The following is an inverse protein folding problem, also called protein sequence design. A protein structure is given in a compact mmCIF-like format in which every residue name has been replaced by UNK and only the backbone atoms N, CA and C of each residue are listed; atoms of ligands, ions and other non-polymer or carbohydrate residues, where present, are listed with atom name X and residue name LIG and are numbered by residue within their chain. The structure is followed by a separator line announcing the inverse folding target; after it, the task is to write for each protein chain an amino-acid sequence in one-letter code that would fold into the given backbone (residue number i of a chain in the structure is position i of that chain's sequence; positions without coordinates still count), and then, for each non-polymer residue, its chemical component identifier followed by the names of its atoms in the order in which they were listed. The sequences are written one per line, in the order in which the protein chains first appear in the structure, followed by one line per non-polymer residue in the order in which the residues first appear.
data_IF_255666747839
#
_entry.id   IF_255666747839
#
_cell.length_a   1.000
_cell.length_b   1.000
_cell.length_c   1.000
_cell.angle_alpha   90.00
_cell.angle_beta   90.00
_cell.angle_gamma   90.00
#
_symmetry.space_group_name_H-M   'P 1'
#
loop_
_entity.id
_entity.type
_entity.pdbx_description
1 polymer ?
#
# COMPACT_ATOMS: atom_id res chain seq x y z
N UNK A 1 -16.94 38.32 -45.02
CA UNK A 1 -17.02 37.04 -43.78
C UNK A 1 -15.64 36.65 -43.10
N UNK A 2 -16.05 37.49 -41.85
CA UNK A 2 -14.95 37.16 -40.99
C UNK A 2 -15.05 35.79 -40.98
N UNK A 3 -13.61 34.97 -40.96
CA UNK A 3 -13.89 33.91 -40.56
C UNK A 3 -13.69 33.75 -38.97
N UNK A 4 -14.78 32.94 -38.18
CA UNK A 4 -14.21 32.78 -37.08
C UNK A 4 -13.02 31.93 -36.82
N UNK A 5 -12.06 32.53 -36.39
CA UNK A 5 -10.58 31.73 -36.02
C UNK A 5 -10.93 31.05 -34.68
N UNK A 6 -11.49 29.95 -34.14
CA UNK A 6 -11.44 29.31 -32.72
C UNK A 6 -10.01 29.06 -32.42
N UNK A 7 -9.28 29.19 -31.57
CA UNK A 7 -8.48 28.76 -31.07
C UNK A 7 -8.44 27.67 -29.75
N UNK A 8 -7.86 26.41 -29.96
CA UNK A 8 -8.27 25.32 -28.84
C UNK A 8 -7.59 25.97 -27.79
N UNK A 9 -8.12 25.80 -26.50
CA UNK A 9 -7.94 25.54 -25.08
C UNK A 9 -6.22 24.96 -25.28
N UNK A 10 -5.47 25.85 -24.19
CA UNK A 10 -4.06 24.99 -24.22
C UNK A 10 -4.06 24.84 -22.30
N UNK A 11 -3.46 23.72 -22.46
CA UNK A 11 -2.71 23.27 -21.12
C UNK A 11 -1.44 24.16 -20.94
N UNK A 12 -1.19 24.35 -19.62
CA UNK A 12 -0.13 25.29 -19.01
C UNK A 12 1.34 24.30 -19.29
N UNK A 13 2.19 24.74 -19.77
CA UNK A 13 3.41 24.55 -19.80
C UNK A 13 4.12 23.32 -18.46
N UNK A 14 3.72 24.70 -17.36
CA UNK A 14 3.90 24.20 -15.97
C UNK A 14 3.26 22.85 -15.25
N UNK A 15 2.36 22.03 -16.26
CA UNK A 15 1.67 20.97 -15.94
C UNK A 15 0.28 21.62 -14.91
N UNK A 16 0.32 20.16 -13.79
CA UNK A 16 -0.26 20.35 -12.76
C UNK A 16 0.17 21.02 -11.69
N UNK A 17 -0.43 21.98 -10.57
CA UNK A 17 -0.13 22.77 -9.35
C UNK A 17 -1.21 22.06 -8.44
N UNK A 18 -0.85 23.08 -6.99
CA UNK A 18 -1.46 22.97 -5.71
C UNK A 18 -1.51 21.37 -5.48
N UNK A 19 -0.18 20.19 -5.95
CA UNK A 19 -0.59 19.18 -5.62
C UNK A 19 -0.01 18.54 -4.22
N UNK A 20 -1.68 18.24 -3.49
CA UNK A 20 -1.28 17.40 -2.39
C UNK A 20 -1.39 16.02 -2.06
N UNK A 21 -0.77 15.44 -1.80
CA UNK A 21 -0.55 14.06 -1.37
C UNK A 21 0.78 13.39 -0.52
N UNK A 22 0.76 12.27 0.29
CA UNK A 22 1.89 11.87 0.64
C UNK A 22 2.92 11.26 -0.66
N UNK A 23 2.52 11.21 -1.53
CA UNK A 23 3.22 11.03 -2.94
C UNK A 23 4.10 12.16 -3.39
N UNK A 24 4.78 12.15 -4.04
CA UNK A 24 5.26 13.13 -4.58
C UNK A 24 5.32 13.43 -6.39
N UNK A 25 5.58 15.08 -6.89
CA UNK A 25 5.63 15.05 -8.34
C UNK A 25 6.93 15.39 -8.66
N UNK A 26 6.69 14.01 -9.68
CA UNK A 26 8.07 13.51 -10.22
C UNK A 26 8.35 14.13 -11.83
N UNK A 27 7.53 15.08 -11.87
CA UNK A 27 7.80 15.56 -13.52
C UNK A 27 6.49 17.16 -13.19
N UNK A 28 6.52 17.51 -14.25
CA UNK A 28 4.82 18.74 -14.60
C UNK A 28 4.01 18.05 -14.63
N UNK A 29 3.89 16.39 -15.09
CA UNK A 29 2.27 15.95 -14.87
C UNK A 29 2.93 14.64 -15.10
N UNK A 30 3.34 14.22 -13.80
CA UNK A 30 3.84 12.54 -13.49
C UNK A 30 3.97 13.09 -12.12
N UNK A 31 3.55 11.76 -11.61
CA UNK A 31 3.03 12.31 -10.19
C UNK A 31 3.29 10.54 -9.65
N UNK A 32 4.15 9.95 -8.15
CA UNK A 32 3.93 9.17 -8.10
C UNK A 32 3.22 9.01 -6.56
N UNK A 33 2.65 7.75 -6.16
CA UNK A 33 1.86 8.06 -5.24
C UNK A 33 1.71 6.68 -4.60
N UNK A 34 1.37 6.76 -3.17
CA UNK A 34 1.57 5.36 -2.48
C UNK A 34 0.09 4.83 -1.91
N UNK A 35 -0.13 3.59 -1.92
CA UNK A 35 -1.72 2.83 -1.56
C UNK A 35 -1.88 3.65 -0.46
N UNK A 36 -3.80 3.88 -0.49
CA UNK A 36 -4.20 4.54 0.72
C UNK A 36 -3.92 5.96 0.62
N UNK A 37 -3.14 6.78 -0.41
CA UNK A 37 -2.98 8.14 -0.08
C UNK A 37 -4.50 8.77 -0.90
N UNK A 38 -5.07 9.60 -0.17
CA UNK A 38 -5.49 11.50 -0.93
C UNK A 38 -4.93 12.15 -1.85
N UNK A 39 -5.20 12.17 -2.77
CA UNK A 39 -4.51 13.20 -3.81
C UNK A 39 -5.78 13.99 -4.32
N UNK A 40 -5.16 15.73 -4.57
CA UNK A 40 -5.79 16.80 -4.66
C UNK A 40 -4.68 17.26 -5.43
N UNK A 41 -4.92 18.04 -7.27
CA UNK A 41 -4.16 19.01 -7.40
C UNK A 41 -5.06 19.34 -8.40
N UNK A 42 -4.59 21.06 -9.06
CA UNK A 42 -5.30 21.67 -9.90
C UNK A 42 -4.92 21.47 -11.35
N UNK A 43 -5.66 21.93 -12.28
CA UNK A 43 -5.61 21.91 -13.48
C UNK A 43 -6.07 23.30 -14.29
N UNK A 44 -5.34 23.81 -15.06
CA UNK A 44 -5.41 24.88 -15.77
C UNK A 44 -5.49 24.99 -17.30
N UNK A 45 -6.39 25.42 -18.02
CA UNK A 45 -6.23 26.16 -19.44
C UNK A 45 -6.70 26.74 -19.60
N UNK A 46 -5.79 27.27 -20.93
CA UNK A 46 -6.00 29.22 -21.14
C UNK A 46 -6.46 28.98 -22.86
N UNK A 47 -7.08 29.74 -23.55
CA UNK A 47 -7.91 30.09 -24.27
C UNK A 47 -7.96 31.68 -24.62
N UNK A 48 -7.13 32.17 -25.89
CA UNK A 48 -6.94 33.40 -26.42
C UNK A 48 -8.44 33.88 -26.52
N UNK A 49 -9.64 33.39 -26.92
CA UNK A 49 -11.10 33.23 -26.98
C UNK A 49 -11.36 34.28 -25.07
N UNK A 50 -12.81 34.51 -25.38
CA UNK A 50 -13.60 34.64 -24.46
C UNK A 50 -14.80 33.42 -23.76
N UNK A 51 -14.36 32.67 -25.19
CA UNK A 51 -15.68 31.19 -24.71
C UNK A 51 -15.50 30.82 -23.41
N UNK A 52 -16.17 30.23 -23.05
CA UNK A 52 -16.33 28.96 -21.65
C UNK A 52 -15.72 27.69 -22.56
N UNK A 53 -15.07 27.43 -21.40
CA UNK A 53 -14.28 25.93 -21.13
C UNK A 53 -14.83 24.87 -20.39
N UNK A 54 -14.95 23.86 -20.90
CA UNK A 54 -15.43 22.65 -19.87
C UNK A 54 -14.42 21.65 -19.77
N UNK A 55 -13.89 21.00 -18.54
CA UNK A 55 -13.10 20.18 -18.10
C UNK A 55 -13.65 19.02 -17.64
N UNK A 56 -13.24 17.72 -18.48
CA UNK A 56 -13.75 16.42 -18.14
C UNK A 56 -12.50 15.52 -17.79
N UNK A 57 -12.58 14.69 -17.58
CA UNK A 57 -11.66 13.60 -16.92
C UNK A 57 -11.53 12.18 -17.20
N UNK A 58 -10.46 11.52 -17.60
CA UNK A 58 -11.37 9.88 -16.99
C UNK A 58 -10.70 9.50 -15.84
N UNK A 59 -10.55 9.95 -14.82
CA UNK A 59 -9.93 9.60 -13.36
C UNK A 59 -11.27 8.65 -12.72
N UNK A 60 -12.24 9.14 -12.66
CA UNK A 60 -13.28 8.38 -11.84
C UNK A 60 -13.09 6.81 -12.50
N UNK A 61 -12.31 6.56 -13.80
CA UNK A 61 -12.37 5.26 -13.98
C UNK A 61 -11.11 4.07 -14.01
N UNK A 62 -10.31 5.76 -13.09
CA UNK A 62 -9.35 5.01 -12.64
C UNK A 62 -9.39 4.29 -11.47
N UNK A 63 -9.72 5.55 -10.73
CA UNK A 63 -9.89 5.90 -9.12
C UNK A 63 -11.63 5.93 -8.84
N UNK A 64 -11.95 4.38 -8.65
CA UNK A 64 -13.51 4.97 -8.51
C UNK A 64 -13.93 5.82 -7.13
N UNK A 65 -14.70 7.17 -7.90
CA UNK A 65 -15.25 7.25 -6.45
C UNK A 65 -14.78 9.16 -6.47
N UNK A 66 -13.68 9.39 -7.56
CA UNK A 66 -12.72 10.48 -8.09
C UNK A 66 -13.72 11.54 -8.40
N UNK A 67 -13.32 12.82 -8.08
CA UNK A 67 -13.74 14.44 -8.21
C UNK A 67 -13.08 14.86 -8.78
N UNK A 68 -13.81 15.85 -10.25
CA UNK A 68 -13.60 16.99 -10.63
C UNK A 68 -14.14 17.74 -10.58
N UNK A 69 -13.62 19.09 -9.53
CA UNK A 69 -14.62 20.64 -9.42
C UNK A 69 -14.20 21.23 -10.20
N UNK A 70 -14.89 22.28 -11.05
CA UNK A 70 -14.42 22.81 -12.37
C UNK A 70 -14.81 24.07 -11.54
N UNK A 71 -13.37 25.33 -10.98
CA UNK A 71 -13.84 26.20 -10.45
C UNK A 71 -13.90 27.61 -11.00
N UNK A 72 -13.29 27.38 -12.63
CA UNK A 72 -13.26 28.44 -13.48
C UNK A 72 -13.85 28.20 -14.83
N UNK A 73 -14.67 29.00 -15.38
CA UNK A 73 -15.15 28.40 -16.99
C UNK A 73 -14.66 29.10 -17.92
N UNK A 74 -13.98 30.45 -17.34
CA UNK A 74 -13.54 30.99 -18.56
C UNK A 74 -11.91 30.82 -18.15
N UNK A 75 -11.19 31.68 -19.13
CA UNK A 75 -9.83 31.67 -19.51
C UNK A 75 -9.28 32.43 -18.33
N UNK A 76 -8.09 31.87 -17.44
CA UNK A 76 -8.00 30.52 -17.15
C UNK A 76 -8.89 29.95 -16.34
N UNK A 77 -9.66 28.67 -17.27
CA UNK A 77 -10.16 27.94 -16.88
C UNK A 77 -9.54 26.74 -15.95
N UNK A 78 -10.39 26.60 -14.87
CA UNK A 78 -9.66 25.18 -13.93
C UNK A 78 -10.42 24.55 -13.52
N UNK A 79 -9.92 23.69 -12.77
CA UNK A 79 -10.53 22.60 -11.64
C UNK A 79 -9.23 21.72 -11.32
N UNK A 80 -10.32 21.56 -10.26
CA UNK A 80 -9.47 20.51 -9.40
C UNK A 80 -9.77 19.36 -9.20
N UNK A 81 -9.17 18.16 -9.03
CA UNK A 81 -8.82 16.89 -9.11
C UNK A 81 -8.79 15.70 -7.86
N UNK A 82 -9.55 15.27 -7.52
CA UNK A 82 -9.42 14.70 -6.41
C UNK A 82 -9.82 13.19 -6.24
N UNK A 83 -9.10 12.03 -5.67
CA UNK A 83 -9.09 10.58 -5.71
C UNK A 83 -8.43 10.14 -4.33
N UNK A 84 -9.17 8.99 -4.32
CA UNK A 84 -8.20 8.02 -3.14
C UNK A 84 -8.04 6.90 -4.11
N UNK A 85 -6.36 6.64 -3.31
CA UNK A 85 -5.81 5.71 -4.39
C UNK A 85 -5.74 4.37 -3.62
N UNK A 86 -7.02 3.53 -3.43
CA UNK A 86 -7.35 2.16 -3.30
C UNK A 86 -6.29 1.43 -3.24
N UNK A 87 -6.81 0.13 -2.98
CA UNK A 87 -5.63 -1.07 -2.72
C UNK A 87 -5.87 -1.79 -3.94
N UNK A 88 -4.61 -2.52 -4.25
CA UNK A 88 -4.55 -3.07 -5.89
C UNK A 88 -4.54 -1.83 -7.13
N UNK A 89 -4.58 -0.58 -7.03
CA UNK A 89 -4.98 -0.11 -7.86
C UNK A 89 -3.49 -0.37 -8.85
N UNK A 90 -3.81 0.13 -10.18
CA UNK A 90 -2.68 -0.27 -11.53
C UNK A 90 -1.63 0.41 -10.77
N UNK A 91 -0.37 -0.21 -11.03
CA UNK A 91 0.81 0.62 -10.64
C UNK A 91 1.48 1.40 -11.76
N UNK A 92 1.00 1.67 -13.03
CA UNK A 92 0.93 2.54 -13.77
C UNK A 92 -0.63 3.29 -14.42
N UNK A 93 -0.87 4.51 -14.14
CA UNK A 93 -2.03 5.04 -15.24
C UNK A 93 -1.84 6.15 -15.60
N UNK A 94 -2.67 6.55 -16.78
CA UNK A 94 -2.43 8.21 -17.27
C UNK A 94 -4.15 8.17 -17.05
N UNK A 95 -4.06 9.61 -16.14
CA UNK A 95 -5.33 10.76 -16.24
C UNK A 95 -5.01 11.25 -17.26
N UNK A 96 -6.46 11.32 -18.07
CA UNK A 96 -6.56 12.50 -19.17
C UNK A 96 -7.52 13.46 -18.79
N UNK A 97 -7.34 14.94 -18.75
CA UNK A 97 -8.28 16.02 -19.03
C UNK A 97 -8.48 16.52 -19.60
N UNK A 98 -9.42 16.33 -20.66
CA UNK A 98 -10.00 17.02 -21.86
C UNK A 98 -10.50 18.65 -21.53
N UNK A 99 -10.20 19.30 -22.81
CA UNK A 99 -10.79 20.97 -22.58
C UNK A 99 -11.75 21.38 -23.67
N UNK A 100 -12.48 21.45 -23.72
CA UNK A 100 -13.73 21.84 -24.86
C UNK A 100 -14.40 23.15 -24.16
N UNK A 101 -13.89 24.12 -25.36
CA UNK A 101 -14.55 25.38 -25.39
C UNK A 101 -16.06 25.29 -26.17
N UNK A 102 -16.86 26.19 -25.84
CA UNK A 102 -18.15 26.17 -26.55
C UNK A 102 -18.35 27.46 -28.18
N UNK A 103 -17.05 27.51 -28.51
CA UNK A 103 -17.02 28.06 -29.29
C UNK A 103 -17.87 27.88 -31.22
N UNK A 104 -18.90 28.91 -31.31
CA UNK A 104 -19.25 28.57 -33.10
C UNK A 104 -18.37 29.08 -33.92
N UNK A 105 -18.35 28.44 -35.51
CA UNK A 105 -18.93 27.27 -35.51
C UNK A 105 -18.42 26.13 -35.28
N UNK A 106 -17.02 25.76 -34.78
CA UNK A 106 -16.15 25.20 -34.37
C UNK A 106 -15.77 25.00 -32.73
N UNK A 107 -15.72 24.27 -32.47
CA UNK A 107 -15.63 24.00 -30.97
C UNK A 107 -13.99 23.53 -30.84
N UNK A 108 -13.49 24.19 -30.29
CA UNK A 108 -12.31 24.01 -29.93
C UNK A 108 -12.13 22.32 -28.91
N UNK A 109 -11.34 21.56 -29.07
CA UNK A 109 -10.79 20.57 -27.87
C UNK A 109 -8.83 20.40 -27.87
N UNK A 110 -8.73 19.86 -27.09
CA UNK A 110 -7.64 20.21 -26.30
C UNK A 110 -7.49 18.71 -25.07
N UNK A 111 -6.30 18.27 -24.95
CA UNK A 111 -6.23 17.01 -23.91
C UNK A 111 -4.97 17.11 -23.30
N UNK A 112 -5.11 16.74 -21.56
CA UNK A 112 -3.61 16.99 -21.29
C UNK A 112 -3.37 15.56 -20.26
N UNK A 113 -2.23 14.80 -20.52
CA UNK A 113 -2.32 13.57 -19.76
C UNK A 113 -1.31 13.72 -18.42
N UNK A 114 -1.61 13.33 -17.29
CA UNK A 114 -1.17 13.51 -16.06
C UNK A 114 -0.38 12.05 -16.26
N UNK A 115 0.66 11.48 -16.21
CA UNK A 115 1.28 10.19 -15.64
C UNK A 115 1.39 9.70 -14.20
N UNK A 116 0.90 8.54 -13.51
CA UNK A 116 0.54 8.26 -12.52
C UNK A 116 1.26 6.81 -11.77
N UNK A 117 1.91 6.80 -11.13
CA UNK A 117 2.89 5.80 -10.75
C UNK A 117 2.30 5.31 -9.07
N UNK A 118 2.08 4.28 -9.18
CA UNK A 118 1.49 3.87 -7.72
C UNK A 118 2.44 2.61 -7.20
N UNK A 119 2.78 3.02 -6.33
CA UNK A 119 3.95 2.76 -5.71
C UNK A 119 3.28 1.63 -4.24
N UNK A 120 3.20 0.42 -3.75
CA UNK A 120 2.85 -0.60 -2.65
C UNK A 120 3.57 -0.11 -1.72
N UNK A 121 2.66 0.01 -0.40
CA UNK A 121 3.93 -0.06 0.79
C UNK A 121 4.79 -0.66 0.65
N UNK A 122 5.63 -0.70 1.98
CA UNK A 122 5.99 -2.21 2.62
C UNK A 122 5.14 -3.08 3.57
N UNK A 123 5.39 -3.99 3.13
CA UNK A 123 4.44 -5.23 3.94
C UNK A 123 5.09 -6.60 4.10
N UNK A 124 5.01 -6.54 6.13
CA UNK A 124 5.89 -7.57 6.39
C UNK A 124 5.07 -9.10 6.60
N UNK A 125 4.12 -9.52 6.07
CA UNK A 125 3.17 -10.40 5.51
C UNK A 125 2.46 -10.53 6.85
N UNK A 126 1.47 -11.72 6.61
CA UNK A 126 0.51 -11.96 7.36
C UNK A 126 0.94 -12.64 8.84
N UNK A 127 0.54 -12.13 10.13
CA UNK A 127 0.57 -12.55 11.66
C UNK A 127 0.71 -14.30 11.13
N UNK A 128 2.00 -14.51 11.96
CA UNK A 128 2.18 -16.41 11.76
C UNK A 128 1.64 -16.55 12.88
N UNK A 129 1.13 -17.94 13.24
CA UNK A 129 1.38 -18.77 14.94
C UNK A 129 2.45 -19.94 14.46
N UNK A 130 3.22 -20.09 15.45
CA UNK A 130 4.49 -21.48 15.03
C UNK A 130 4.20 -22.10 16.78
N UNK A 131 4.42 -23.10 16.60
CA UNK A 131 4.89 -23.80 18.03
C UNK A 131 6.63 -23.98 17.76
N UNK A 132 6.90 -24.06 19.52
CA UNK A 132 8.25 -23.36 20.15
C UNK A 132 9.07 -24.26 19.34
N UNK A 133 10.34 -24.39 19.17
CA UNK A 133 11.45 -24.27 18.17
C UNK A 133 10.80 -24.58 16.84
N UNK A 134 10.08 -24.48 16.34
CA UNK A 134 9.76 -24.78 14.57
C UNK A 134 10.12 -23.31 13.92
N UNK A 135 10.97 -23.24 13.25
CA UNK A 135 11.08 -21.69 12.60
C UNK A 135 10.28 -21.61 11.32
N UNK A 136 9.94 -20.50 11.19
CA UNK A 136 8.48 -19.70 10.15
C UNK A 136 9.24 -18.91 9.55
N UNK A 137 9.11 -19.05 7.91
CA UNK A 137 9.17 -18.23 6.93
C UNK A 137 8.42 -16.71 7.07
N UNK A 138 9.13 -15.67 6.92
CA UNK A 138 8.61 -14.51 6.92
C UNK A 138 8.67 -14.01 5.34
N UNK A 139 7.60 -12.85 4.82
CA UNK A 139 7.97 -12.65 3.96
C UNK A 139 7.70 -11.55 3.51
N UNK A 140 8.73 -10.24 3.20
CA UNK A 140 8.17 -9.05 2.73
C UNK A 140 8.31 -8.72 1.66
N UNK A 141 7.01 -7.66 0.93
CA UNK A 141 7.06 -6.87 0.01
C UNK A 141 6.41 -5.62 0.50
N UNK A 142 6.50 -5.21 -0.97
CA UNK A 142 6.84 -3.72 -1.24
C UNK A 142 8.34 -3.25 -0.94
N UNK A 143 8.54 -2.15 -2.11
CA UNK A 143 10.02 -1.79 -2.21
C UNK A 143 11.13 -2.90 -2.01
N UNK A 144 12.55 -2.27 -1.43
CA UNK A 144 13.51 -2.87 -1.70
C UNK A 144 14.24 -2.33 -0.20
N UNK A 145 15.60 -3.60 -0.35
CA UNK A 145 16.68 -3.30 0.84
C UNK A 145 16.00 -3.45 2.05
N UNK A 146 15.31 -4.48 2.39
CA UNK A 146 14.81 -4.56 3.49
C UNK A 146 15.67 -4.86 4.50
N UNK A 147 15.22 -4.61 5.49
CA UNK A 147 15.86 -4.64 6.98
C UNK A 147 15.13 -4.61 8.30
N UNK A 148 15.10 -5.92 8.78
CA UNK A 148 14.36 -6.52 9.94
C UNK A 148 14.94 -5.92 11.28
N UNK A 149 13.93 -5.83 12.33
CA UNK A 149 14.09 -5.44 13.47
C UNK A 149 13.18 -5.97 15.11
N UNK A 150 13.44 -5.66 15.98
CA UNK A 150 12.51 -6.59 17.09
C UNK A 150 11.74 -5.16 17.79
N UNK A 151 10.56 -5.00 17.71
CA UNK A 151 9.62 -4.42 18.38
C UNK A 151 9.55 -4.56 20.11
N UNK A 152 9.29 -5.95 20.17
CA UNK A 152 8.74 -6.67 21.21
C UNK A 152 9.45 -8.45 21.18
N UNK A 153 9.63 -8.86 22.62
CA UNK A 153 9.95 -9.94 22.08
C UNK A 153 11.23 -10.81 22.37
N UNK A 154 11.93 -11.82 21.71
CA UNK A 154 13.23 -12.20 21.19
C UNK A 154 13.99 -11.35 20.52
N UNK A 155 15.16 -10.92 21.03
CA UNK A 155 16.26 -9.92 20.38
C UNK A 155 16.33 -11.02 18.76
N UNK A 156 17.53 -10.23 18.07
CA UNK A 156 17.31 -11.11 16.51
C UNK A 156 19.04 -11.16 16.91
N UNK A 157 19.10 -13.29 16.97
CA UNK A 157 20.44 -13.51 16.80
C UNK A 157 20.43 -14.10 15.39
N UNK A 158 21.35 -13.60 14.26
CA UNK A 158 21.54 -13.94 13.00
C UNK A 158 22.31 -15.13 13.50
N UNK A 159 22.04 -16.24 12.66
CA UNK A 159 22.37 -18.29 12.41
C UNK A 159 21.79 -18.50 13.53
N UNK A 160 20.81 -18.12 14.80
CA UNK A 160 20.25 -18.77 16.21
C UNK A 160 18.85 -18.81 15.45
N UNK A 161 18.17 -17.84 15.77
CA UNK A 161 16.60 -17.31 15.49
C UNK A 161 15.96 -16.36 14.82
N UNK A 162 16.92 -16.00 13.53
CA UNK A 162 17.10 -15.49 12.63
C UNK A 162 18.18 -15.83 11.48
N UNK A 163 17.60 -16.02 10.04
CA UNK A 163 18.38 -16.54 9.33
C UNK A 163 19.52 -14.99 8.48
N UNK A 164 18.28 -13.87 8.43
CA UNK A 164 19.64 -12.57 8.13
C UNK A 164 18.42 -11.67 8.40
N UNK A 165 19.10 -10.56 8.47
CA UNK A 165 17.99 -9.24 8.69
C UNK A 165 17.99 -8.48 7.83
N UNK A 166 18.63 -8.54 6.87
CA UNK A 166 18.95 -7.41 5.46
C UNK A 166 18.36 -8.39 4.29
N UNK A 167 17.49 -9.15 4.47
CA UNK A 167 16.33 -9.89 3.13
C UNK A 167 15.58 -9.77 3.65
N UNK A 168 14.42 -10.51 2.15
CA UNK A 168 12.88 -10.16 1.84
C UNK A 168 12.48 -10.66 2.53
N UNK A 169 13.05 -12.67 2.57
CA UNK A 169 12.33 -13.72 3.12
C UNK A 169 13.11 -13.75 3.97
N UNK A 170 13.59 -13.87 5.63
CA UNK A 170 14.42 -14.37 6.37
C UNK A 170 13.68 -15.48 7.25
N UNK A 171 14.00 -16.44 7.81
CA UNK A 171 13.44 -17.41 8.26
C UNK A 171 13.61 -17.05 10.38
N UNK A 172 12.19 -17.15 11.11
CA UNK A 172 12.73 -16.59 12.53
C UNK A 172 12.06 -17.59 13.09
N UNK A 173 12.81 -17.79 14.27
CA UNK A 173 12.78 -18.99 15.33
C UNK A 173 12.55 -18.68 16.41
N UNK A 174 11.75 -17.45 16.75
CA UNK A 174 11.78 -16.50 18.93
C UNK A 174 11.24 -17.91 19.23
N UNK A 175 11.50 -18.03 20.21
CA UNK A 175 11.16 -18.85 21.69
C UNK A 175 10.03 -18.28 22.55
N UNK A 176 9.90 -16.86 22.20
CA UNK A 176 8.74 -16.30 22.61
C UNK A 176 7.71 -15.63 21.83
N UNK A 177 6.72 -15.31 22.05
CA UNK A 177 6.19 -14.52 20.99
C UNK A 177 6.90 -13.16 20.99
N UNK A 178 6.64 -12.70 19.51
CA UNK A 178 7.75 -11.54 19.09
C UNK A 178 7.30 -10.72 18.01
N UNK A 179 7.29 -9.58 18.08
CA UNK A 179 6.69 -8.39 16.95
C UNK A 179 8.16 -8.35 16.20
N UNK A 180 8.17 -8.26 15.18
CA UNK A 180 9.29 -7.75 14.04
C UNK A 180 8.57 -6.56 13.18
N UNK A 181 9.30 -5.46 13.11
CA UNK A 181 9.03 -4.67 12.13
C UNK A 181 10.82 -4.54 11.33
N UNK A 182 9.96 -4.47 10.07
CA UNK A 182 10.48 -4.28 8.65
C UNK A 182 10.35 -3.12 7.69
N UNK A 183 11.55 -2.53 7.47
CA UNK A 183 11.76 -1.24 6.48
C UNK A 183 11.83 -1.59 5.62
N UNK A 184 11.74 -0.74 4.36
CA UNK A 184 12.33 -1.32 3.07
C UNK A 184 12.57 0.26 2.47
N UNK A 185 13.45 0.92 1.38
CA UNK A 185 13.76 1.56 0.60
C UNK A 185 12.86 1.91 -0.58
N UNK A 186 11.85 2.68 0.06
CA UNK A 186 10.51 3.15 -0.92
C UNK A 186 10.71 4.62 -1.45
N UNK A 187 10.56 4.69 -2.90
CA UNK A 187 11.39 6.39 -3.47
C UNK A 187 10.06 6.91 -2.86
N UNK A 188 9.42 8.31 -2.44
CA UNK A 188 8.21 8.68 -2.83
C UNK A 188 7.39 9.34 -1.59
N UNK A 189 8.02 9.01 -0.52
CA UNK A 189 7.38 9.28 0.93
C UNK A 189 6.29 8.19 1.07
N UNK A 190 6.08 7.54 0.18
CA UNK A 190 5.47 6.13 0.92
C UNK A 190 5.71 5.51 2.37
N UNK A 191 4.97 4.82 2.76
CA UNK A 191 5.20 4.04 4.13
C UNK A 191 6.07 3.27 3.64
N UNK A 192 7.47 2.78 4.57
CA UNK A 192 8.22 2.08 4.30
C UNK A 192 8.42 1.13 5.67
N UNK A 193 7.77 1.17 6.13
CA UNK A 193 7.29 0.45 7.78
C UNK A 193 6.20 -0.40 7.80
N UNK A 194 6.72 -2.05 8.11
CA UNK A 194 4.75 -2.73 8.57
C UNK A 194 5.41 -3.80 9.38
N UNK A 195 4.64 -3.95 10.24
CA UNK A 195 4.60 -5.20 11.05
C UNK A 195 4.72 -6.37 11.22
N UNK A 196 4.81 -7.49 11.16
CA UNK A 196 4.23 -8.45 11.42
C UNK A 196 4.66 -9.34 13.39
N UNK A 197 3.28 -10.35 13.86
CA UNK A 197 3.43 -10.95 15.07
C UNK A 197 3.78 -12.83 14.71
N UNK A 198 4.72 -12.86 15.54
CA UNK A 198 5.12 -14.50 15.39
C UNK A 198 4.22 -14.71 16.56
N UNK A 199 3.65 -14.93 16.82
CA UNK A 199 2.96 -16.05 17.77
C UNK A 199 3.20 -17.31 18.34
N UNK A 200 3.95 -17.26 19.57
CA UNK A 200 4.94 -18.75 19.39
C UNK A 200 3.54 -19.41 20.74
N UNK A 201 3.39 -20.65 20.44
CA UNK A 201 2.53 -21.55 21.29
C UNK A 201 3.87 -22.46 21.71
N UNK A 202 4.10 -22.28 23.05
CA UNK A 202 4.89 -23.68 24.18
C UNK A 202 4.81 -24.70 23.46
N UNK A 203 5.74 -25.15 23.60
CA UNK A 203 6.09 -26.92 23.61
C UNK A 203 5.31 -27.15 25.20
N UNK A 204 4.33 -28.29 25.08
CA UNK A 204 3.91 -29.20 25.89
C UNK A 204 4.11 -30.43 26.42
N UNK A 205 4.68 -31.05 27.66
CA UNK A 205 5.00 -32.16 27.61
C UNK A 205 3.87 -32.66 28.13
N UNK A 206 3.80 -34.10 28.42
CA UNK A 206 2.88 -34.81 29.30
C UNK A 206 3.53 -36.05 30.17
N UNK A 207 3.52 -35.88 31.39
CA UNK A 207 3.64 -37.34 31.86
C UNK A 207 2.42 -38.58 32.21
N UNK A 208 2.54 -39.53 31.40
CA UNK A 208 1.75 -41.05 31.75
C UNK A 208 2.54 -41.62 32.97
N UNK A 209 1.24 -41.90 33.92
CA UNK A 209 1.38 -42.63 34.75
C UNK A 209 0.36 -43.62 34.74
N UNK A 210 0.78 -44.79 35.62
CA UNK A 210 0.06 -45.95 35.80
C UNK A 210 -0.37 -46.68 36.87
N UNK A 211 -1.32 -47.20 37.53
CA UNK A 211 -1.51 -47.23 38.79
C UNK A 211 -0.21 -48.72 39.22
N UNK A 212 -0.45 -49.45 37.94
CA UNK A 212 0.39 -50.95 38.52
C UNK A 212 1.49 -51.31 37.15
N UNK A 213 2.36 -51.87 36.99
CA UNK A 213 2.93 -52.22 35.93
C UNK A 213 2.56 -53.85 35.16
N UNK A 214 1.70 -54.66 36.07
CA UNK A 214 0.94 -55.69 36.12
C UNK A 214 -0.44 -56.08 36.66
N UNK A 215 -0.35 -56.39 36.72
CA UNK A 215 -2.14 -56.56 36.97
C UNK A 215 -2.57 -58.43 37.20
N UNK A 216 -3.49 -59.07 38.39
CA UNK A 216 -3.99 -59.94 38.03
C UNK A 216 -5.41 -60.13 36.93
N UNK A 217 -5.64 -61.43 36.76
CA UNK A 217 -6.51 -61.61 35.77
C UNK A 217 -7.58 -60.87 36.25
N UNK A 218 -8.68 -59.77 35.25
CA UNK A 218 -9.53 -58.96 35.52
C UNK A 218 -9.42 -58.00 36.26
N UNK A 219 -7.97 -57.74 36.66
CA UNK A 219 -8.32 -56.25 37.41
C UNK A 219 -7.70 -55.11 36.12
N UNK A 220 -7.90 -54.06 36.72
CA UNK A 220 -7.64 -53.13 35.79
C UNK A 220 -6.06 -51.89 36.06
N UNK A 221 -6.12 -51.70 35.06
CA UNK A 221 -4.54 -50.46 35.30
C UNK A 221 -5.38 -49.07 34.95
N UNK A 222 -5.07 -48.02 36.08
CA UNK A 222 -5.83 -46.98 35.64
C UNK A 222 -4.48 -46.39 35.13
N UNK A 223 -4.46 -45.78 33.63
CA UNK A 223 -3.62 -44.42 33.56
C UNK A 223 -4.22 -43.07 33.60
N UNK A 224 -2.81 -42.35 34.03
CA UNK A 224 -3.41 -40.96 33.83
C UNK A 224 -2.51 -40.29 33.31
N UNK A 225 -3.18 -39.02 32.97
CA UNK A 225 -1.64 -38.04 32.25
C UNK A 225 -1.61 -36.75 32.95
N UNK A 226 -0.68 -36.28 33.07
CA UNK A 226 -0.76 -34.65 33.43
C UNK A 226 0.17 -33.57 32.56
N UNK A 227 -0.21 -32.39 32.61
CA UNK A 227 0.81 -31.38 31.89
C UNK A 227 1.79 -31.24 32.74
N UNK A 228 3.00 -30.91 32.18
CA UNK A 228 4.10 -30.25 32.77
C UNK A 228 4.68 -29.50 31.62
N UNK A 229 5.21 -28.43 32.27
CA UNK A 229 4.05 -27.57 33.22
C UNK A 229 2.96 -27.33 33.14
N UNK A 230 2.18 -27.32 34.40
CA UNK A 230 -0.04 -27.24 33.83
C UNK A 230 0.45 -25.84 33.66
N UNK A 231 -0.01 -26.01 32.30
CA UNK A 231 -0.52 -25.03 31.03
C UNK A 231 -2.10 -24.71 31.50
N UNK A 232 -2.17 -23.06 31.69
CA UNK A 232 -3.45 -22.87 31.58
C UNK A 232 -4.06 -22.73 29.64
N UNK A 233 -4.75 -23.41 29.40
CA UNK A 233 -5.40 -23.64 27.70
C UNK A 233 -6.51 -22.34 27.71
#
# INVERSE_FOLDING_TARGET
TAGCANNNPSPPASGISNFISNGVQTGPNQIQLCEGDNVCFDVEFTDASTDSIYLSSNVDQLFPGATIVQNSYFSPASATICFLVGPGSNSLSTITIDAQDNACPIVGISSMSVGVTVVSSTYAGQDVIMCQGVGTQLSASGGSNFTWSVISGDPINIGTNFSCNNCQDPIANPSVTTVYEVTSNLSGGCTNIDTVEVTVVPDFTYSLTQSATSTCLNSEIQLSTSPNPPGSY
#
